data_IF_226324713007
#
_entry.id   IF_226324713007
#
_cell.length_a   1.000
_cell.length_b   1.000
_cell.length_c   1.000
_cell.angle_alpha   90.00
_cell.angle_beta   90.00
_cell.angle_gamma   90.00
#
_symmetry.space_group_name_H-M   'P 1'
#
loop_
_entity.id
_entity.type
_entity.pdbx_description
1 polymer ?
#
# COMPACT_ATOMS: atom_id res chain seq x y z
N UNK A 1 3.21 1.31 -6.19
CA UNK A 1 3.75 0.45 -6.29
C UNK A 1 2.79 -1.20 -7.20
N UNK A 2 2.10 -1.58 -6.11
CA UNK A 2 1.66 -3.12 -6.72
C UNK A 2 0.42 -2.59 -7.75
N UNK A 3 -0.46 -1.22 -7.48
CA UNK A 3 -1.62 -1.22 -8.04
C UNK A 3 -1.25 -0.33 -9.54
N UNK A 4 -0.08 0.24 -9.09
CA UNK A 4 -0.14 1.14 -10.32
C UNK A 4 0.78 -0.31 -11.59
N UNK A 5 1.73 -1.01 -10.76
CA UNK A 5 2.01 -2.07 -12.11
C UNK A 5 0.37 -2.76 -12.72
N UNK A 6 0.03 -3.44 -12.10
CA UNK A 6 -1.03 -3.92 -12.43
C UNK A 6 -2.08 -3.28 -13.41
N UNK A 7 -2.13 -1.81 -12.86
CA UNK A 7 -2.96 -0.83 -13.78
C UNK A 7 -2.56 -1.00 -14.98
N UNK A 8 -0.90 -0.94 -15.32
CA UNK A 8 0.34 -1.11 -16.44
C UNK A 8 -0.15 -2.43 -16.55
N UNK A 9 -0.62 -3.30 -16.56
CA UNK A 9 -0.85 -4.62 -17.11
C UNK A 9 0.91 -5.34 -17.43
N UNK A 10 1.63 -4.74 -16.64
CA UNK A 10 2.86 -5.43 -16.48
C UNK A 10 3.23 -6.22 -15.11
N UNK A 11 3.75 -7.36 -15.40
CA UNK A 11 4.63 -8.41 -14.71
C UNK A 11 5.31 -7.74 -13.54
N UNK A 12 5.64 -8.59 -12.43
CA UNK A 12 6.93 -8.75 -11.61
C UNK A 12 7.94 -8.68 -12.24
N UNK A 13 8.35 -9.48 -13.18
CA UNK A 13 9.36 -9.53 -13.90
C UNK A 13 9.76 -8.39 -14.92
N UNK A 14 8.72 -7.65 -15.68
CA UNK A 14 9.12 -6.81 -16.26
C UNK A 14 9.50 -5.24 -15.46
N UNK A 15 8.50 -5.00 -13.85
CA UNK A 15 9.24 -4.03 -13.88
C UNK A 15 10.32 -4.50 -12.75
N UNK A 16 10.76 -5.57 -12.30
CA UNK A 16 12.15 -6.15 -11.37
C UNK A 16 13.32 -5.96 -12.03
N UNK A 17 12.79 -5.94 -13.76
CA UNK A 17 14.46 -6.37 -14.48
C UNK A 17 14.07 -4.80 -14.77
N UNK A 18 13.56 -3.79 -14.93
CA UNK A 18 13.25 -2.48 -14.89
C UNK A 18 14.24 -2.01 -14.05
N UNK A 19 13.65 -2.21 -13.20
CA UNK A 19 14.14 -1.43 -11.75
C UNK A 19 15.46 -2.04 -11.70
N UNK A 20 16.42 -2.67 -11.92
CA UNK A 20 17.65 -3.70 -11.75
C UNK A 20 17.14 -4.30 -10.42
N UNK A 21 16.57 -4.82 -9.61
CA UNK A 21 16.22 -5.65 -8.25
C UNK A 21 16.04 -6.52 -8.51
N UNK A 22 15.97 -7.87 -7.63
CA UNK A 22 15.80 -9.50 -7.89
C UNK A 22 13.96 -9.21 -7.90
N UNK A 23 13.39 -9.77 -9.40
CA UNK A 23 11.57 -10.27 -8.54
C UNK A 23 11.06 -10.92 -7.29
N UNK A 24 12.20 -11.44 -6.60
CA UNK A 24 11.79 -11.82 -5.16
C UNK A 24 11.60 -10.73 -4.30
N UNK A 25 12.60 -10.32 -4.25
CA UNK A 25 13.02 -9.10 -3.77
C UNK A 25 11.44 -7.66 -3.61
N UNK A 26 11.64 -7.17 -5.36
CA UNK A 26 10.38 -6.56 -5.67
C UNK A 26 8.78 -7.02 -4.86
N UNK A 27 8.52 -8.65 -4.89
CA UNK A 27 7.62 -9.06 -4.27
C UNK A 27 7.76 -8.75 -2.84
N UNK A 28 8.35 -9.03 -2.28
CA UNK A 28 8.72 -8.79 -0.90
C UNK A 28 7.91 -7.23 -0.74
N UNK A 29 8.27 -6.10 -1.64
CA UNK A 29 8.35 -4.88 -1.45
C UNK A 29 7.10 -4.61 -1.62
N UNK A 30 6.20 -4.83 -2.64
CA UNK A 30 4.74 -4.66 -2.96
C UNK A 30 3.81 -5.37 -1.74
N UNK A 31 4.37 -6.59 -1.06
CA UNK A 31 3.60 -6.69 0.09
C UNK A 31 4.03 -5.57 1.72
N UNK A 32 5.00 -4.50 1.66
CA UNK A 32 5.46 -4.28 2.73
C UNK A 32 5.74 -4.76 3.51
N UNK A 33 6.88 -5.91 3.10
CA UNK A 33 7.52 -6.95 4.32
C UNK A 33 8.94 -7.04 4.13
N UNK A 34 9.25 -5.69 3.01
CA UNK A 34 10.70 -4.83 3.28
C UNK A 34 11.11 -3.75 3.20
N UNK A 35 11.45 -3.12 3.45
CA UNK A 35 11.80 -1.36 3.48
C UNK A 35 12.61 -1.48 2.25
N UNK A 36 12.78 -0.42 1.85
CA UNK A 36 13.73 0.11 0.28
C UNK A 36 14.24 1.12 0.76
N UNK A 37 15.36 1.34 0.15
CA UNK A 37 16.25 2.54 -0.09
C UNK A 37 15.39 3.20 -1.07
N UNK A 38 16.19 4.70 -0.34
CA UNK A 38 15.59 5.97 -1.33
C UNK A 38 15.72 5.35 -2.80
N UNK A 39 16.87 5.44 -3.03
CA UNK A 39 17.66 4.54 -4.74
C UNK A 39 16.54 3.44 -5.30
N UNK A 40 16.18 2.21 -4.53
CA UNK A 40 15.61 1.62 -4.94
C UNK A 40 14.09 1.87 -4.73
N UNK A 41 13.57 2.73 -4.23
CA UNK A 41 12.21 3.57 -4.08
C UNK A 41 12.37 4.24 -5.75
N UNK A 42 13.55 5.22 -6.42
CA UNK A 42 13.66 5.76 -7.32
C UNK A 42 13.67 5.09 -8.92
N UNK A 43 14.06 3.97 -7.93
CA UNK A 43 14.39 2.81 -9.57
C UNK A 43 13.39 2.75 -9.80
N UNK A 44 12.45 1.88 -8.51
CA UNK A 44 11.32 1.17 -9.01
C UNK A 44 9.80 2.57 -9.62
N UNK A 45 10.12 3.49 -9.17
CA UNK A 45 9.50 4.75 -9.73
C UNK A 45 9.61 5.26 -11.17
N UNK A 46 10.96 4.63 -11.50
CA UNK A 46 11.42 4.91 -13.13
C UNK A 46 10.98 3.68 -13.88
N UNK A 47 10.81 2.79 -12.93
CA UNK A 47 10.77 1.65 -13.70
C UNK A 47 8.95 1.26 -14.16
N UNK A 48 8.16 2.36 -13.35
CA UNK A 48 6.93 2.27 -13.76
C UNK A 48 6.85 3.26 -14.53
N UNK A 49 7.82 4.24 -15.07
CA UNK A 49 7.34 5.43 -16.04
C UNK A 49 6.81 6.31 -14.99
N UNK A 50 7.28 6.51 -13.53
CA UNK A 50 7.07 7.48 -12.65
C UNK A 50 8.13 8.33 -12.34
N UNK A 51 8.12 9.85 -11.82
CA UNK A 51 8.39 10.32 -10.93
C UNK A 51 8.39 9.86 -9.29
N UNK A 52 9.56 10.22 -8.93
CA UNK A 52 9.56 9.41 -7.14
C UNK A 52 8.62 10.44 -6.56
N UNK A 53 7.99 11.59 -6.89
CA UNK A 53 7.37 12.45 -5.89
C UNK A 53 5.83 11.99 -6.84
N UNK A 54 5.73 11.30 -7.68
CA UNK A 54 4.29 11.02 -8.25
C UNK A 54 4.08 9.75 -7.48
N UNK A 55 5.15 8.69 -7.70
CA UNK A 55 5.06 7.63 -6.73
C UNK A 55 4.94 8.02 -5.11
N UNK A 56 5.70 8.60 -4.40
CA UNK A 56 5.16 9.12 -3.30
C UNK A 56 3.69 9.55 -2.66
N UNK A 57 3.11 10.49 -3.72
CA UNK A 57 1.72 10.68 -3.78
C UNK A 57 0.92 9.50 -3.75
N UNK A 58 1.26 8.47 -4.62
CA UNK A 58 0.57 7.64 -4.67
C UNK A 58 -0.03 6.49 -3.59
N UNK A 59 1.57 6.10 -2.69
CA UNK A 59 1.47 6.06 -1.48
C UNK A 59 0.88 6.36 -0.76
N UNK A 60 1.20 7.60 -0.21
CA UNK A 60 0.04 8.65 0.23
C UNK A 60 -1.52 8.81 0.73
N UNK A 61 -1.78 8.24 -0.90
CA UNK A 61 -3.51 8.29 -1.00
C UNK A 61 -3.99 7.05 -0.62
N UNK A 62 -2.95 6.21 -1.12
CA UNK A 62 -3.36 4.27 -0.34
C UNK A 62 -3.40 4.46 1.05
N UNK A 63 -1.97 5.06 2.09
CA UNK A 63 -1.83 5.27 3.20
C UNK A 63 -3.59 6.06 3.78
N UNK A 64 -3.70 7.13 3.31
CA UNK A 64 -4.83 7.87 3.49
C UNK A 64 -6.13 7.21 3.07
N UNK A 65 -6.31 5.84 2.09
CA UNK A 65 -7.28 5.12 1.93
C UNK A 65 -7.50 4.37 3.20
N UNK A 66 -6.69 3.64 3.26
CA UNK A 66 -6.45 2.24 4.50
C UNK A 66 -6.68 2.91 5.76
N UNK A 67 -6.05 4.49 6.07
CA UNK A 67 -6.53 4.72 7.96
C UNK A 67 -7.90 5.08 7.77
N UNK A 68 -8.68 5.60 6.51
CA UNK A 68 -10.14 5.46 6.77
C UNK A 68 -10.66 4.23 7.00
N UNK A 69 -10.66 3.30 6.02
CA UNK A 69 -10.95 1.93 6.57
C UNK A 69 -10.80 1.58 7.82
N UNK A 70 -9.44 2.00 8.37
CA UNK A 70 -9.62 1.48 10.18
C UNK A 70 -10.55 1.84 10.96
N UNK A 71 -10.86 3.48 10.48
CA UNK A 71 -11.49 4.44 11.16
C UNK A 71 -12.98 3.77 11.50
N UNK A 72 -13.43 3.46 9.87
CA UNK A 72 -15.10 3.03 10.07
C UNK A 72 -14.87 1.65 10.68
N UNK A 73 -14.33 0.35 10.14
CA UNK A 73 -14.17 -0.97 11.25
C UNK A 73 -14.09 -0.54 12.53
N UNK A 74 -14.27 0.60 12.58
CA UNK A 74 -13.34 0.85 14.80
C UNK A 74 -15.00 1.22 15.44
N UNK A 75 -15.44 2.15 14.33
CA UNK A 75 -17.09 2.47 15.10
C UNK A 75 -17.92 1.76 14.66
N UNK A 76 -18.24 -0.07 14.36
CA UNK A 76 -19.19 -0.71 13.83
C UNK A 76 -18.95 -1.57 15.94
N UNK A 77 -18.00 -1.20 16.68
CA UNK A 77 -17.72 -2.65 17.57
C UNK A 77 -17.57 -1.50 18.82
N UNK A 78 -18.23 -0.56 19.08
CA UNK A 78 -18.28 0.34 20.04
C UNK A 78 -20.06 0.31 20.17
N UNK A 79 -20.49 -0.63 20.69
CA UNK A 79 -21.68 -0.71 21.14
C UNK A 79 -21.82 -0.65 22.46
N UNK A 80 -22.59 0.30 22.76
CA UNK A 80 -22.47 0.87 23.96
C UNK A 80 -23.25 0.13 24.64
N UNK A 81 -22.82 -0.71 25.89
CA UNK A 81 -22.94 -1.09 26.84
C UNK A 81 -23.40 -0.30 27.92
N UNK A 82 -23.89 0.46 27.79
CA UNK A 82 -24.88 1.66 28.66
C UNK A 82 -26.68 1.14 28.69
N UNK A 83 -27.27 0.09 29.50
CA UNK A 83 -27.66 0.64 30.51
C UNK A 83 -28.81 0.40 30.53
N UNK A 84 -29.66 -0.06 31.73
CA UNK A 84 -31.20 -0.41 31.95
C UNK A 84 -31.83 -1.74 31.54
N UNK A 85 -32.88 -2.24 31.99
CA UNK A 85 -33.31 -2.20 33.49
C UNK A 85 -33.56 -3.62 33.71
N UNK A 86 -33.54 -3.83 35.64
CA UNK A 86 -34.39 -4.20 35.98
C UNK A 86 -35.85 -3.92 36.38
N UNK A 87 -36.40 -5.62 35.64
CA UNK A 87 -37.58 -5.42 36.07
C UNK A 87 -38.66 -6.82 35.54
N UNK A 88 -38.96 -8.12 36.32
CA UNK A 88 -39.79 -8.54 36.11
C UNK A 88 -39.64 -9.81 37.19
#
# INVERSE_FOLDING_TARGET
MRRERLAQERTLKDVADAARISMPYLSELERGRKEASSEVLAAAAGALGLGLGDLLSLAQNELTRHTRSRTRGRTTTSAPYNGLCLAA
#
